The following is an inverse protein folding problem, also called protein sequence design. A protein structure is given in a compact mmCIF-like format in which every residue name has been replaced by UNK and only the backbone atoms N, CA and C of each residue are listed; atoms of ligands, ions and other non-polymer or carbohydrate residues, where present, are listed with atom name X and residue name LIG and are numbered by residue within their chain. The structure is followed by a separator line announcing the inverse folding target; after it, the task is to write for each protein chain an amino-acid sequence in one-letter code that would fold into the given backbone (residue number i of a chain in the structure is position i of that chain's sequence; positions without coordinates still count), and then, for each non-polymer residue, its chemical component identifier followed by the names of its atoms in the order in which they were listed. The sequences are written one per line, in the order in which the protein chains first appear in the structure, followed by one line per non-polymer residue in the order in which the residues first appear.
data_IF_914458700515
#
_entry.id   IF_914458700515
#
_cell.length_a   1.000
_cell.length_b   1.000
_cell.length_c   1.000
_cell.angle_alpha   90.00
_cell.angle_beta   90.00
_cell.angle_gamma   90.00
#
_symmetry.space_group_name_H-M   'P 1'
#
loop_
_entity.id
_entity.type
_entity.pdbx_description
1 polymer ?
#
# COMPACT_ATOMS: atom_id res chain seq x y z
N UNK A 1 18.73 -24.09 8.56
CA UNK A 1 18.69 -22.83 9.19
C UNK A 1 17.42 -22.88 10.27
N UNK A 2 16.97 -22.96 11.90
CA UNK A 2 15.98 -23.38 12.39
C UNK A 2 15.86 -22.24 13.08
N UNK A 3 14.27 -21.86 12.83
CA UNK A 3 13.61 -20.32 12.99
C UNK A 3 13.62 -20.86 14.62
N UNK A 4 13.80 -19.46 15.56
CA UNK A 4 14.27 -19.49 16.67
C UNK A 4 12.16 -18.90 16.82
N UNK A 5 11.40 -19.58 17.56
CA UNK A 5 10.49 -19.45 17.56
C UNK A 5 9.90 -18.15 18.78
N UNK A 6 11.09 -18.22 19.56
CA UNK A 6 10.43 -17.48 20.63
C UNK A 6 11.35 -15.61 20.35
N UNK A 7 12.06 -15.43 19.13
CA UNK A 7 12.58 -14.42 18.24
C UNK A 7 11.98 -13.92 16.92
N UNK A 8 10.95 -14.62 16.66
CA UNK A 8 9.89 -14.06 15.48
C UNK A 8 8.52 -13.69 16.41
N UNK A 9 8.11 -13.19 15.08
CA UNK A 9 7.00 -12.41 15.33
C UNK A 9 5.21 -13.59 15.49
N UNK A 10 6.09 -14.76 15.89
CA UNK A 10 4.64 -15.53 16.58
C UNK A 10 3.86 -14.59 17.62
N UNK A 11 3.06 -14.32 16.89
CA UNK A 11 1.69 -14.19 17.64
C UNK A 11 0.99 -15.26 18.35
N UNK A 12 1.49 -15.71 19.64
CA UNK A 12 1.67 -17.35 20.14
C UNK A 12 -0.38 -16.94 20.24
N UNK A 13 -1.23 -16.21 20.42
CA UNK A 13 -2.29 -16.41 20.39
C UNK A 13 -2.93 -16.89 19.25
N UNK A 14 -2.16 -17.44 18.20
CA UNK A 14 -2.47 -18.03 16.72
C UNK A 14 -2.55 -19.31 16.59
N UNK A 15 -1.84 -20.01 17.65
CA UNK A 15 -1.42 -21.55 17.60
C UNK A 15 -2.99 -21.90 18.62
N UNK A 16 -3.72 -20.92 19.13
CA UNK A 16 -4.75 -21.51 19.56
C UNK A 16 -6.62 -21.00 18.89
N UNK A 17 -6.19 -20.19 17.77
CA UNK A 17 -7.41 -19.83 16.58
C UNK A 17 -7.33 -20.97 16.16
N UNK A 18 -8.60 -21.08 15.77
CA UNK A 18 -9.11 -22.18 14.27
C UNK A 18 -8.61 -21.02 13.22
N UNK A 19 -8.95 -22.47 12.36
CA UNK A 19 -8.07 -22.34 10.96
C UNK A 19 -8.80 -20.76 10.24
N UNK A 20 -10.24 -20.71 10.82
CA UNK A 20 -11.07 -19.66 10.03
C UNK A 20 -10.40 -18.22 10.12
N UNK A 21 -10.62 -18.28 11.50
CA UNK A 21 -9.20 -16.92 11.78
C UNK A 21 -8.15 -17.05 11.78
N UNK A 22 -7.03 -17.86 11.12
CA UNK A 22 -5.36 -17.68 11.12
C UNK A 22 -6.11 -17.18 9.70
N UNK A 23 -6.93 -17.82 8.54
CA UNK A 23 -7.29 -17.60 7.02
C UNK A 23 -7.57 -15.84 7.05
N UNK A 24 -8.53 -15.61 8.36
CA UNK A 24 -8.95 -13.72 8.32
C UNK A 24 -7.71 -13.10 8.54
N UNK A 25 -6.98 -13.42 9.59
CA UNK A 25 -5.87 -12.75 9.97
C UNK A 25 -4.52 -12.99 8.61
N UNK A 26 -4.32 -14.28 7.96
CA UNK A 26 -3.42 -13.84 7.23
C UNK A 26 -4.12 -12.89 5.55
N UNK A 27 -5.10 -12.85 5.57
CA UNK A 27 -5.70 -11.99 4.60
C UNK A 27 -5.81 -10.64 5.17
N UNK A 28 -5.84 -10.03 6.21
CA UNK A 28 -5.80 -8.75 6.98
C UNK A 28 -4.14 -8.48 6.64
N UNK A 29 -3.09 -9.18 7.30
CA UNK A 29 -1.89 -8.99 6.77
C UNK A 29 -1.36 -8.95 5.77
N UNK A 30 -1.87 -9.60 4.46
CA UNK A 30 -1.82 -9.85 3.07
C UNK A 30 -2.07 -8.25 2.67
N UNK A 31 -2.83 -7.45 3.55
CA UNK A 31 -3.65 -6.17 3.04
C UNK A 31 -2.88 -5.21 3.09
N UNK A 32 -2.14 -4.90 4.67
CA UNK A 32 -1.15 -4.52 5.06
C UNK A 32 0.30 -4.47 3.98
N UNK A 33 0.73 -5.67 3.58
CA UNK A 33 1.36 -6.11 3.19
C UNK A 33 1.34 -5.12 1.36
N UNK A 34 0.44 -5.57 0.64
CA UNK A 34 -0.15 -5.08 -0.57
C UNK A 34 -0.30 -3.78 -0.27
N UNK A 35 -0.82 -2.68 0.73
CA UNK A 35 -1.11 -1.55 0.75
C UNK A 35 0.72 -0.47 0.87
N UNK A 36 1.53 -1.33 1.47
CA UNK A 36 2.63 -0.70 1.56
C UNK A 36 3.68 -0.95 -0.26
N UNK A 37 3.37 -1.82 -0.73
CA UNK A 37 3.90 -2.48 -1.78
C UNK A 37 2.96 -1.63 -3.36
N UNK A 38 1.80 -0.79 -3.14
CA UNK A 38 1.31 -0.17 -3.69
C UNK A 38 1.90 1.65 -3.34
N UNK A 39 1.87 1.94 -2.20
CA UNK A 39 2.55 3.14 -1.77
C UNK A 39 4.16 2.82 -2.45
N UNK A 40 4.77 2.29 -2.46
CA UNK A 40 6.28 1.83 -2.81
C UNK A 40 6.07 1.96 -4.26
N UNK A 41 5.79 1.64 -4.84
CA UNK A 41 5.49 0.90 -6.56
C UNK A 41 4.88 2.63 -7.00
N UNK A 42 3.85 3.33 -6.60
CA UNK A 42 3.61 4.46 -6.75
C UNK A 42 4.50 5.79 -6.58
N UNK A 43 5.74 5.53 -5.28
CA UNK A 43 6.30 6.43 -4.84
C UNK A 43 7.64 6.36 -6.00
N UNK A 44 7.83 5.25 -6.33
CA UNK A 44 8.86 4.77 -7.26
C UNK A 44 8.08 5.22 -8.69
N UNK A 45 7.09 5.26 -9.47
CA UNK A 45 6.48 5.82 -10.40
C UNK A 45 7.02 7.50 -10.52
N UNK A 46 6.25 8.02 -9.41
CA UNK A 46 6.75 9.56 -9.13
C UNK A 46 8.37 9.70 -9.51
N UNK A 47 9.27 8.82 -8.88
CA UNK A 47 10.88 9.29 -8.63
C UNK A 47 11.33 8.92 -9.93
N UNK A 48 10.63 8.37 -11.11
CA UNK A 48 11.03 8.24 -12.32
C UNK A 48 10.66 9.23 -12.84
N UNK A 49 9.28 9.60 -12.89
CA UNK A 49 9.20 11.21 -13.37
C UNK A 49 10.75 12.21 -13.57
N UNK A 50 10.97 12.27 -12.04
CA UNK A 50 12.13 13.03 -12.29
C UNK A 50 12.85 13.32 -12.93
N UNK A 51 13.51 11.86 -13.79
CA UNK A 51 14.26 12.12 -14.89
C UNK A 51 14.14 12.86 -16.02
N UNK A 52 12.78 13.34 -15.96
CA UNK A 52 12.09 14.20 -17.28
C UNK A 52 11.89 15.28 -17.03
N UNK A 53 12.62 15.95 -15.68
CA UNK A 53 12.00 17.30 -15.22
C UNK A 53 13.88 17.51 -15.31
N UNK A 54 13.23 19.01 -15.98
CA UNK A 54 14.90 19.91 -16.46
C UNK A 54 14.73 20.72 -15.17
N UNK A 55 15.84 20.39 -14.43
CA UNK A 55 16.17 21.75 -13.04
C UNK A 55 17.48 22.60 -13.35
N UNK A 56 17.03 23.85 -13.06
CA UNK A 56 18.07 24.56 -12.64
C UNK A 56 19.57 24.19 -12.33
N UNK A 57 19.39 23.37 -11.19
CA UNK A 57 20.50 22.94 -10.71
C UNK A 57 20.22 21.27 -10.12
N UNK A 58 21.35 20.76 -9.78
CA UNK A 58 21.84 19.69 -8.91
C UNK A 58 20.49 19.16 -7.74
N UNK A 59 20.92 20.43 -6.34
CA UNK A 59 19.99 20.51 -5.74
C UNK A 59 18.46 20.83 -5.79
N UNK A 60 17.94 21.28 -7.10
CA UNK A 60 16.70 21.18 -7.34
C UNK A 60 16.11 20.07 -7.34
N UNK A 61 16.77 18.93 -8.09
CA UNK A 61 16.17 17.85 -8.85
C UNK A 61 16.35 17.08 -7.19
N UNK A 62 17.17 17.11 -6.49
CA UNK A 62 17.46 16.51 -5.19
C UNK A 62 16.43 16.36 -4.35
N UNK A 63 15.83 17.86 -4.50
CA UNK A 63 14.53 17.96 -3.64
C UNK A 63 13.25 17.59 -3.41
N UNK A 64 13.06 17.78 -5.00
CA UNK A 64 12.30 16.62 -5.79
C UNK A 64 11.96 15.36 -5.10
N UNK A 65 13.13 14.65 -5.76
CA UNK A 65 13.16 13.16 -4.86
C UNK A 65 13.29 13.07 -2.95
N UNK A 66 13.57 13.96 -2.49
CA UNK A 66 13.31 13.93 -0.86
C UNK A 66 11.66 14.48 -0.84
N UNK A 67 11.04 15.73 -1.29
CA UNK A 67 9.77 16.05 -1.09
C UNK A 67 8.72 14.61 -1.49
N UNK A 68 9.49 13.86 -2.80
CA UNK A 68 8.50 12.63 -2.78
C UNK A 68 8.47 11.53 -1.63
N UNK A 69 9.77 11.77 -1.18
CA UNK A 69 10.20 9.92 -0.26
C UNK A 69 9.23 10.78 0.96
N UNK A 70 9.34 11.87 1.44
CA UNK A 70 8.78 12.56 2.70
C UNK A 70 7.43 11.98 2.79
N UNK A 71 6.71 12.33 1.52
CA UNK A 71 5.34 12.53 1.47
C UNK A 71 5.01 11.01 1.27
N UNK A 72 5.85 10.08 0.86
CA UNK A 72 4.89 8.66 1.10
C UNK A 72 5.33 8.11 1.91
N UNK A 73 6.44 8.33 2.99
CA UNK A 73 6.80 8.01 4.15
C UNK A 73 5.96 8.76 5.39
N UNK A 74 5.43 9.72 4.73
CA UNK A 74 4.54 10.47 5.89
C UNK A 74 3.04 10.34 6.01
N UNK A 75 2.56 9.17 4.77
CA UNK A 75 1.02 8.72 4.27
C UNK A 75 1.56 7.01 4.98
N UNK A 76 2.26 6.50 4.66
CA UNK A 76 2.39 4.88 4.93
C UNK A 76 1.74 4.63 6.23
N UNK A 77 2.44 5.06 7.76
CA UNK A 77 1.43 4.71 8.89
C UNK A 77 0.33 5.14 9.09
N UNK A 78 -0.15 6.48 8.31
CA UNK A 78 -1.68 6.61 8.68
C UNK A 78 -2.80 6.20 7.77
N UNK A 79 -2.11 5.55 6.75
CA UNK A 79 -3.18 4.72 5.66
C UNK A 79 -3.00 3.11 6.43
N UNK A 80 -1.76 2.30 7.32
CA UNK A 80 -1.74 1.25 8.19
C UNK A 80 -2.73 1.50 8.72
N UNK A 81 -2.70 2.37 9.91
CA UNK A 81 -3.83 2.86 11.12
C UNK A 81 -5.07 2.83 10.49
N UNK A 82 -5.19 3.38 9.79
CA UNK A 82 -6.67 3.63 9.23
C UNK A 82 -7.44 2.64 8.79
N UNK A 83 -6.54 1.69 7.45
CA UNK A 83 -7.20 0.03 7.61
C UNK A 83 -7.04 -0.80 8.53
N UNK A 84 -6.69 -0.72 9.81
CA UNK A 84 -6.32 -1.52 10.89
C UNK A 84 -7.51 -0.97 11.93
N UNK A 85 -7.91 0.09 11.68
CA UNK A 85 -9.06 1.10 12.72
C UNK A 85 -10.13 0.32 13.10
N UNK A 86 -10.62 -0.03 14.24
CA UNK A 86 -11.86 -0.91 14.43
C UNK A 86 -12.84 -0.25 13.68
N UNK A 87 -12.82 1.06 13.24
CA UNK A 87 -13.96 0.98 12.53
C UNK A 87 -13.69 1.00 10.63
N UNK A 88 -12.84 0.61 10.34
CA UNK A 88 -12.51 -0.02 8.85
C UNK A 88 -12.26 -1.76 9.59
N UNK A 89 -11.50 -2.22 8.92
CA UNK A 89 -10.65 -3.68 9.15
C UNK A 89 -10.98 -4.93 10.36
N UNK A 90 -10.26 -3.91 11.85
CA UNK A 90 -9.90 -4.25 12.89
C UNK A 90 -9.66 -5.72 12.88
N UNK A 91 -8.12 -6.06 12.36
CA UNK A 91 -7.44 -7.13 12.37
C UNK A 91 -7.79 -8.28 11.46
N UNK A 92 -9.02 -7.71 10.21
CA UNK A 92 -9.66 -8.26 9.58
C UNK A 92 -11.29 -8.90 10.47
N UNK A 93 -11.25 -8.64 11.65
CA UNK A 93 -12.49 -8.85 12.42
C UNK A 93 -13.77 -8.32 11.52
N UNK A 94 -13.97 -6.94 10.97
CA UNK A 94 -14.80 -6.89 10.06
C UNK A 94 -14.95 -7.15 8.41
N UNK A 95 -15.36 -8.47 8.50
CA UNK A 95 -15.15 -8.59 7.08
C UNK A 95 -15.93 -7.82 5.45
N UNK A 96 -16.79 -7.21 6.00
CA UNK A 96 -17.43 -6.35 4.96
C UNK A 96 -16.75 -4.93 4.77
N UNK A 97 -15.98 -4.76 5.74
CA UNK A 97 -14.39 -3.54 5.49
C UNK A 97 -13.76 -4.29 5.01
N UNK A 98 -12.53 -5.38 5.09
CA UNK A 98 -12.19 -6.25 4.76
C UNK A 98 -12.62 -6.46 3.04
N UNK A 99 -13.51 -6.80 2.67
CA UNK A 99 -13.95 -7.31 1.60
C UNK A 99 -13.64 -6.01 0.67
N UNK A 100 -14.12 -4.45 1.00
CA UNK A 100 -14.53 -3.65 0.10
C UNK A 100 -12.28 -3.12 0.51
N UNK A 101 -11.74 -3.25 1.08
CA UNK A 101 -10.56 -3.32 1.17
C UNK A 101 -9.59 -3.59 0.16
N UNK A 102 -9.72 -5.20 0.10
CA UNK A 102 -9.75 -6.50 -1.00
C UNK A 102 -10.14 -5.56 -2.16
N UNK A 103 -11.11 -4.67 -2.17
CA UNK A 103 -11.46 -4.40 -3.85
C UNK A 103 -10.59 -3.41 -3.74
N UNK A 104 -10.22 -2.23 -3.32
CA UNK A 104 -9.65 -1.28 -3.48
C UNK A 104 -8.29 -1.69 -3.75
N UNK A 105 -7.43 -2.74 -3.29
CA UNK A 105 -6.34 -3.10 -3.36
C UNK A 105 -6.20 -3.41 -4.80
N UNK A 106 -7.32 -4.33 -5.01
CA UNK A 106 -7.36 -5.45 -6.63
C UNK A 106 -7.53 -4.15 -7.42
N UNK A 107 -8.20 -3.20 -6.88
CA UNK A 107 -8.36 -2.06 -8.43
C UNK A 107 -7.09 -1.32 -8.55
N UNK A 108 -6.33 -0.75 -7.57
CA UNK A 108 -5.07 -0.38 -7.97
C UNK A 108 -3.93 -1.22 -8.21
N UNK A 109 -4.32 -2.72 -8.19
CA UNK A 109 -3.37 -3.44 -8.77
C UNK A 109 -3.73 -4.08 -10.65
N UNK A 110 -5.04 -3.80 -10.43
CA UNK A 110 -5.86 -4.16 -11.96
C UNK A 110 -5.88 -2.88 -13.03
N UNK A 111 -6.76 -1.80 -12.00
CA UNK A 111 -6.77 -1.06 -13.59
C UNK A 111 -6.06 -0.04 -13.66
N UNK A 112 -5.74 0.09 -15.31
CA UNK A 112 -5.24 1.09 -16.06
C UNK A 112 -5.46 2.73 -15.25
N UNK A 113 -4.76 3.54 -15.18
CA UNK A 113 -4.71 4.52 -14.69
C UNK A 113 -5.56 5.95 -16.17
N UNK A 114 -6.12 6.43 -15.90
CA UNK A 114 -7.12 7.25 -16.56
C UNK A 114 -6.43 8.95 -16.60
N UNK A 115 -6.30 9.58 -17.73
CA UNK A 115 -5.77 8.83 -18.96
C UNK A 115 -4.92 7.84 -18.81
N UNK A 116 -4.71 6.92 -19.78
CA UNK A 116 -3.69 5.58 -20.02
C UNK A 116 -2.26 6.48 -19.95
N UNK A 117 -1.42 5.85 -18.83
CA UNK A 117 -0.41 6.22 -19.10
C UNK A 117 0.40 4.94 -19.50
N UNK A 118 1.84 4.68 -20.00
CA UNK A 118 2.40 3.09 -20.52
C UNK A 118 3.60 3.77 -19.96
N UNK A 119 3.90 2.77 -19.19
CA UNK A 119 5.68 2.48 -18.93
C UNK A 119 6.75 2.38 -20.31
N UNK A 120 8.04 2.69 -20.45
CA UNK A 120 8.63 2.29 -21.56
C UNK A 120 8.56 1.03 -22.26
N UNK A 121 8.10 -0.20 -21.61
CA UNK A 121 7.95 -1.40 -22.28
C UNK A 121 6.74 -1.62 -23.04
N UNK A 122 5.61 -0.55 -22.72
CA UNK A 122 4.45 -0.75 -23.43
C UNK A 122 3.28 -0.88 -22.17
N UNK A 123 3.88 -1.08 -21.11
CA UNK A 123 2.57 -1.33 -20.23
C UNK A 123 2.11 -0.49 -19.06
N UNK A 124 0.89 -0.87 -19.62
CA UNK A 124 -0.12 0.80 -18.59
C UNK A 124 0.05 0.33 -17.39
N UNK A 125 0.40 1.68 -16.65
CA UNK A 125 0.48 2.29 -15.27
C UNK A 125 -0.86 1.78 -15.34
N UNK A 126 -0.77 0.83 -13.70
CA UNK A 126 -2.14 0.99 -12.65
C UNK A 126 -2.43 2.46 -11.61
N UNK A 127 -4.00 2.20 -11.51
CA UNK A 127 -4.35 3.11 -10.79
C UNK A 127 -3.34 3.43 -9.25
N UNK A 128 -3.51 4.23 -8.79
CA UNK A 128 -2.76 4.67 -7.52
C UNK A 128 -3.52 4.40 -6.13
N UNK A 129 -3.44 3.53 -5.55
CA UNK A 129 -3.82 3.54 -4.15
C UNK A 129 -5.07 4.71 -3.46
N UNK A 130 -3.99 5.95 -3.23
CA UNK A 130 -4.52 6.88 -2.88
C UNK A 130 -5.73 7.66 -4.11
N UNK A 131 -5.32 7.37 -5.03
CA UNK A 131 -6.36 8.05 -5.93
C UNK A 131 -7.75 6.94 -5.89
N UNK A 132 -7.80 5.92 -5.90
CA UNK A 132 -8.62 4.86 -5.62
C UNK A 132 -9.58 5.20 -4.01
N UNK A 133 -8.67 5.26 -3.50
CA UNK A 133 -9.42 5.49 -2.20
C UNK A 133 -10.07 7.03 -2.33
N UNK A 134 -9.03 8.03 -2.28
CA UNK A 134 -9.74 9.76 -2.66
C UNK A 134 -11.43 9.54 -3.51
N UNK A 135 -11.11 8.31 -4.72
CA UNK A 135 -12.50 8.35 -5.55
C UNK A 135 -13.65 7.75 -4.57
N UNK A 136 -13.23 6.75 -3.55
CA UNK A 136 -14.43 6.21 -2.83
C UNK A 136 -15.04 6.98 -1.52
N UNK A 137 -13.76 8.33 -1.42
CA UNK A 137 -14.33 8.62 0.05
C UNK A 137 -13.65 9.08 1.02
N UNK A 138 -12.50 8.26 0.74
CA UNK A 138 -11.75 8.20 1.63
C UNK A 138 -10.23 9.27 1.74
N UNK A 139 -9.95 9.44 2.96
CA UNK A 139 -8.69 10.91 2.90
C UNK A 139 -7.65 9.96 4.12
N UNK A 140 -6.23 10.52 4.00
CA UNK A 140 -5.88 10.25 4.58
C UNK A 140 -4.74 11.34 5.11
#
# INVERSE_FOLDING_TARGET
MTIDSTKSWKLTSVNSMSQQEKDRLLNHEQGHYNLVALLARDMFLELMQVKAVRTSTPEAAAKLCTDIQTRYMNITQPLQDLYDSKTETDHGRTAAKQTKWDGFINTAFTQARVPQISAPDGKLYKEEILSVLRNNGISI
#
